data_IF_974408957691
#
_entry.id   IF_974408957691
#
_cell.length_a   1.000
_cell.length_b   1.000
_cell.length_c   1.000
_cell.angle_alpha   90.00
_cell.angle_beta   90.00
_cell.angle_gamma   90.00
#
_symmetry.space_group_name_H-M   'P 1'
#
loop_
_entity.id
_entity.type
_entity.pdbx_description
1 polymer ?
#
# COMPACT_ATOMS: atom_id res chain seq x y z
N UNK A 1 -7.23 7.54 -6.12
CA UNK A 1 -5.85 7.82 -5.80
C UNK A 1 -6.26 8.91 -5.11
N UNK A 2 -6.77 9.66 -5.70
CA UNK A 2 -7.09 11.57 -5.45
C UNK A 2 -7.83 11.62 -4.44
N UNK A 3 -8.91 11.49 -4.21
CA UNK A 3 -9.39 11.36 -2.72
C UNK A 3 -9.00 10.91 -1.71
N UNK A 4 -7.95 9.91 -1.42
CA UNK A 4 -7.26 9.35 -0.45
C UNK A 4 -6.71 10.27 -0.15
N UNK A 5 -5.53 10.80 -0.83
CA UNK A 5 -4.27 11.78 -1.38
C UNK A 5 -4.39 13.09 -0.74
N UNK A 6 -5.98 13.89 -0.96
CA UNK A 6 -6.79 14.77 -0.58
C UNK A 6 -7.23 14.66 1.20
N UNK A 7 -7.14 13.54 1.58
CA UNK A 7 -7.58 13.20 3.24
C UNK A 7 -6.03 13.10 3.77
N UNK A 8 -4.96 12.56 3.29
CA UNK A 8 -3.65 12.78 3.59
C UNK A 8 -3.06 13.96 3.90
N UNK A 9 -3.41 14.84 2.68
CA UNK A 9 -3.19 16.33 2.53
C UNK A 9 -3.97 17.17 4.04
N UNK A 10 -4.89 17.12 3.92
CA UNK A 10 -5.77 17.96 4.82
C UNK A 10 -5.71 17.03 5.91
N UNK A 11 -5.16 16.29 6.47
CA UNK A 11 -4.88 15.38 7.93
C UNK A 11 -3.48 16.33 8.26
N UNK A 12 -2.31 16.52 7.40
CA UNK A 12 -1.26 16.93 7.22
C UNK A 12 -1.29 18.47 7.78
N UNK A 13 -1.99 19.30 6.90
CA UNK A 13 -2.17 20.53 7.02
C UNK A 13 -2.98 20.77 8.47
N UNK A 14 -3.92 20.14 8.80
CA UNK A 14 -4.11 20.10 10.42
C UNK A 14 -3.69 20.17 11.20
N UNK A 15 -2.58 19.46 11.04
CA UNK A 15 -1.65 19.15 12.35
C UNK A 15 -0.45 19.89 11.86
N UNK A 16 -0.46 20.64 10.87
CA UNK A 16 0.49 21.77 11.11
C UNK A 16 -0.22 23.13 11.90
N UNK A 17 -1.32 23.15 11.30
CA UNK A 17 -1.98 24.38 12.44
C UNK A 17 -1.75 23.83 13.63
N UNK A 18 -1.90 22.46 14.40
CA UNK A 18 -1.74 22.24 15.80
C UNK A 18 -0.72 22.75 16.01
N UNK A 19 0.78 22.41 15.25
CA UNK A 19 2.10 22.59 15.77
C UNK A 19 1.94 24.32 16.07
N UNK A 20 1.55 25.16 14.83
CA UNK A 20 1.36 26.36 14.79
C UNK A 20 0.73 27.17 15.59
N UNK A 21 0.04 26.52 16.45
CA UNK A 21 -1.06 26.89 17.58
C UNK A 21 0.21 26.85 19.16
N UNK A 22 0.69 25.30 18.95
CA UNK A 22 1.62 25.20 20.38
C UNK A 22 2.45 26.09 20.60
N UNK A 23 3.12 26.24 19.15
CA UNK A 23 4.45 27.15 18.68
C UNK A 23 4.16 28.78 19.51
N UNK A 24 3.03 28.99 19.05
CA UNK A 24 2.28 29.99 19.52
C UNK A 24 2.74 30.56 20.54
N UNK A 25 1.33 29.70 21.31
CA UNK A 25 1.37 29.02 22.94
C UNK A 25 2.51 29.61 23.87
N UNK A 26 3.52 28.40 23.56
CA UNK A 26 4.89 28.97 24.03
C UNK A 26 5.39 30.25 24.19
N UNK A 27 5.20 30.92 23.25
CA UNK A 27 5.69 32.28 22.80
C UNK A 27 4.96 33.50 23.98
N UNK A 28 3.57 33.26 24.01
CA UNK A 28 2.95 34.22 23.66
C UNK A 28 1.86 34.28 25.38
N UNK A 29 2.10 32.54 25.48
CA UNK A 29 0.75 32.21 26.85
C UNK A 29 1.75 32.02 27.89
N UNK A 30 2.67 33.22 28.33
CA UNK A 30 3.79 32.65 29.30
C UNK A 30 3.48 32.42 31.29
N UNK A 31 1.95 32.61 31.47
CA UNK A 31 0.73 32.04 32.45
C UNK A 31 0.56 31.17 32.38
N UNK A 32 0.81 29.90 31.43
CA UNK A 32 0.50 28.54 31.10
C UNK A 32 0.79 27.96 31.94
N UNK A 33 0.34 26.43 32.26
CA UNK A 33 1.01 25.39 33.38
C UNK A 33 2.03 24.67 32.67
N UNK A 34 3.44 24.96 33.52
CA UNK A 34 4.40 24.32 32.93
C UNK A 34 4.26 22.75 32.23
N UNK A 35 3.43 21.99 32.39
CA UNK A 35 3.19 20.90 31.93
C UNK A 35 2.45 20.58 30.49
N UNK A 36 1.63 21.66 30.52
CA UNK A 36 1.03 22.07 29.36
C UNK A 36 2.28 22.27 27.95
N UNK A 37 3.09 23.24 28.52
CA UNK A 37 4.52 23.66 27.76
C UNK A 37 5.38 22.70 27.49
N UNK A 38 5.47 21.77 28.43
CA UNK A 38 6.09 20.50 28.29
C UNK A 38 5.49 19.27 27.48
N UNK A 39 4.60 19.38 27.37
CA UNK A 39 3.65 18.05 26.52
C UNK A 39 3.46 19.39 25.03
N UNK A 40 3.43 20.08 24.80
CA UNK A 40 3.15 21.30 23.61
C UNK A 40 4.91 20.84 22.80
N UNK A 41 6.25 20.56 23.64
CA UNK A 41 7.56 20.17 23.36
C UNK A 41 7.51 18.58 22.89
N UNK A 42 7.04 18.28 23.55
CA UNK A 42 7.37 16.43 23.54
C UNK A 42 6.10 16.53 22.45
N UNK A 43 5.08 16.74 21.95
CA UNK A 43 4.73 16.57 20.79
C UNK A 43 4.91 17.05 19.39
N UNK A 44 5.71 18.45 19.27
CA UNK A 44 6.56 19.33 18.59
C UNK A 44 7.59 18.36 17.92
N UNK A 45 8.56 17.79 19.16
CA UNK A 45 9.35 16.74 18.51
C UNK A 45 9.07 15.50 18.40
N UNK A 46 7.91 14.94 18.49
CA UNK A 46 7.70 13.41 18.25
C UNK A 46 6.26 13.47 17.30
N UNK A 47 5.87 14.49 16.55
CA UNK A 47 4.59 14.47 15.99
C UNK A 47 4.26 13.08 15.12
N UNK A 48 5.42 12.47 14.64
CA UNK A 48 5.12 11.50 13.88
C UNK A 48 5.50 10.24 14.39
N UNK A 49 5.08 10.37 15.66
CA UNK A 49 5.10 8.58 16.90
C UNK A 49 4.11 8.45 17.20
N UNK A 50 2.69 7.50 16.26
CA UNK A 50 2.01 7.29 16.88
C UNK A 50 1.72 7.24 18.50
N UNK A 51 3.03 6.96 19.32
CA UNK A 51 2.53 6.30 21.09
C UNK A 51 2.53 7.60 21.97
N UNK A 52 3.72 8.41 21.11
CA UNK A 52 4.00 9.96 21.71
C UNK A 52 2.85 10.77 21.38
N UNK A 53 2.35 10.67 20.54
CA UNK A 53 1.45 11.91 20.21
C UNK A 53 -0.23 11.31 20.60
N UNK A 54 -0.17 9.64 21.61
CA UNK A 54 -1.72 9.45 22.12
C UNK A 54 -1.26 9.81 23.17
N UNK A 55 -0.31 9.19 24.31
CA UNK A 55 0.21 9.66 25.37
C UNK A 55 -0.16 11.23 25.85
N UNK A 56 0.33 11.89 25.04
CA UNK A 56 0.57 13.03 25.21
C UNK A 56 -1.06 13.78 24.57
N UNK A 57 -1.99 13.22 23.62
CA UNK A 57 -3.04 13.86 23.67
C UNK A 57 -4.09 13.99 24.57
N UNK A 58 -3.89 12.40 25.36
CA UNK A 58 -4.68 12.18 26.22
C UNK A 58 -4.53 12.68 27.35
N UNK A 59 -3.44 13.19 28.24
CA UNK A 59 -2.90 13.73 28.97
C UNK A 59 -3.50 15.88 28.81
N UNK A 60 -3.20 16.01 27.53
CA UNK A 60 -3.06 17.38 27.31
C UNK A 60 -4.47 18.33 26.83
N UNK A 61 -5.20 17.27 26.38
CA UNK A 61 -7.11 17.18 26.16
C UNK A 61 -7.57 17.96 27.19
N UNK A 62 -7.66 17.28 28.59
CA UNK A 62 -8.03 17.96 29.82
C UNK A 62 -7.03 18.78 30.61
N UNK A 63 -6.17 19.15 30.01
CA UNK A 63 -5.49 20.23 31.00
C UNK A 63 -5.74 21.24 30.07
N UNK A 64 -5.92 21.39 28.59
CA UNK A 64 -6.25 22.37 27.98
C UNK A 64 -8.01 23.10 28.21
N UNK A 65 -8.59 22.06 28.66
CA UNK A 65 -10.18 22.21 28.76
C UNK A 65 -10.53 23.86 30.13
N UNK A 66 -10.89 24.78 29.44
CA UNK A 66 -11.36 25.97 30.32
C UNK A 66 -10.20 27.03 30.61
N UNK A 67 -9.52 26.79 29.97
CA UNK A 67 -8.39 27.61 29.78
C UNK A 67 -8.13 29.02 29.04
N UNK A 68 -7.58 29.96 29.30
CA UNK A 68 -8.23 31.30 28.51
C UNK A 68 -6.81 31.94 27.77
N UNK A 69 -6.88 31.02 26.72
CA UNK A 69 -5.89 31.09 25.62
C UNK A 69 -6.03 31.09 24.30
N UNK A 70 -6.43 31.65 23.50
CA UNK A 70 -7.03 31.32 22.01
C UNK A 70 -6.43 30.55 21.47
N UNK A 71 -5.26 30.06 21.85
CA UNK A 71 -4.06 28.62 21.18
C UNK A 71 -4.50 27.70 21.91
N UNK A 72 -5.52 27.70 23.07
CA UNK A 72 -5.91 26.19 23.71
C UNK A 72 -6.67 26.06 23.28
N UNK A 73 -8.03 26.68 22.94
CA UNK A 73 -9.03 26.57 22.00
C UNK A 73 -9.30 26.27 20.69
N UNK A 74 -8.02 26.59 20.04
CA UNK A 74 -8.04 26.23 18.43
C UNK A 74 -7.10 24.98 18.64
N UNK A 75 -6.44 24.56 19.11
CA UNK A 75 -5.92 23.01 19.57
C UNK A 75 -6.93 22.00 19.77
N UNK A 76 -8.09 22.74 21.37
CA UNK A 76 -9.02 21.61 21.00
C UNK A 76 -10.04 21.37 20.34
N UNK A 77 -10.10 22.48 19.18
CA UNK A 77 -10.78 22.11 17.68
C UNK A 77 -10.40 21.17 17.09
N UNK A 78 -8.89 21.02 17.21
CA UNK A 78 -8.43 19.97 16.21
C UNK A 78 -7.95 18.93 17.04
N UNK A 79 -8.81 18.40 18.40
CA UNK A 79 -8.23 17.56 18.63
C UNK A 79 -8.28 16.18 18.33
N UNK A 80 -8.92 16.33 17.32
CA UNK A 80 -9.07 14.55 16.84
C UNK A 80 -8.14 13.98 15.92
N UNK A 81 -7.10 15.54 15.31
CA UNK A 81 -5.63 15.16 14.65
C UNK A 81 -4.46 15.81 15.65
N UNK A 82 -4.66 15.39 16.98
CA UNK A 82 -3.55 15.71 17.40
C UNK A 82 -2.93 14.12 17.32
N UNK A 83 -3.08 12.96 17.42
CA UNK A 83 -2.61 11.70 16.97
C UNK A 83 -2.47 10.92 16.44
N UNK A 84 -0.92 11.04 15.85
CA UNK A 84 -0.78 10.40 14.68
C UNK A 84 -1.26 9.30 14.16
N UNK A 85 -2.00 9.45 12.81
CA UNK A 85 -2.91 8.08 12.09
C UNK A 85 -1.85 7.84 11.33
N UNK A 86 -2.54 6.06 10.80
CA UNK A 86 -1.90 5.38 9.79
C UNK A 86 -2.97 5.77 8.73
N UNK A 87 -2.60 5.95 7.52
CA UNK A 87 -3.60 6.41 6.08
C UNK A 87 -3.29 5.11 5.02
N UNK A 88 -4.07 4.28 4.73
CA UNK A 88 -3.88 3.70 3.60
C UNK A 88 -5.47 3.81 2.40
N UNK A 89 -4.43 3.44 1.17
CA UNK A 89 -5.44 3.69 -0.13
C UNK A 89 -5.47 2.69 -0.55
N UNK A 90 -6.78 1.62 -0.58
CA UNK A 90 -7.12 0.51 -1.00
C UNK A 90 -7.41 0.33 -2.06
N UNK A 91 -7.16 -0.97 -3.23
CA UNK A 91 -7.62 -0.58 -4.37
C UNK A 91 -7.50 -1.77 -5.53
N UNK A 92 -7.72 -2.21 -6.11
CA UNK A 92 -8.05 -3.44 -7.12
C UNK A 92 -6.87 -2.88 -8.88
N UNK A 93 -6.46 -3.75 -9.47
CA UNK A 93 -5.42 -3.85 -10.59
C UNK A 93 -6.22 -2.67 -11.47
N UNK A 94 -7.43 -2.86 -11.70
CA UNK A 94 -8.33 -2.01 -13.10
C UNK A 94 -8.14 -1.01 -12.68
N UNK A 95 -7.79 -0.62 -10.94
CA UNK A 95 -7.93 0.72 -10.53
C UNK A 95 -6.32 1.46 -10.49
N UNK A 96 -5.27 0.37 -10.13
CA UNK A 96 -3.92 0.90 -9.93
C UNK A 96 -3.14 0.68 -11.16
N UNK A 97 -3.79 0.21 -12.51
CA UNK A 97 -2.33 -0.51 -13.63
C UNK A 97 -3.41 0.50 -14.72
N UNK A 98 -4.85 1.03 -14.71
CA UNK A 98 -5.61 1.49 -16.07
C UNK A 98 -6.50 2.64 -15.35
N UNK A 99 -7.15 2.39 -15.08
CA UNK A 99 -8.30 3.66 -14.94
C UNK A 99 -7.95 5.29 -13.86
N UNK A 100 -7.26 4.43 -12.91
CA UNK A 100 -6.53 5.29 -11.64
C UNK A 100 -4.96 5.43 -11.55
N UNK A 101 -4.72 5.06 -12.84
CA UNK A 101 -3.16 5.02 -12.68
C UNK A 101 -2.65 6.64 -12.94
N UNK A 102 -3.11 7.35 -13.36
CA UNK A 102 -2.33 8.99 -13.55
C UNK A 102 -2.63 9.45 -12.01
N UNK A 103 -3.86 9.35 -11.53
CA UNK A 103 -3.75 9.65 -10.01
C UNK A 103 -2.94 9.00 -9.05
N UNK A 104 -2.81 7.50 -9.19
CA UNK A 104 -1.78 6.87 -8.12
C UNK A 104 -0.39 7.29 -8.62
N UNK A 105 0.14 7.22 -9.83
CA UNK A 105 1.23 8.05 -10.25
C UNK A 105 1.49 9.45 -9.36
N UNK A 106 0.27 10.46 -9.28
CA UNK A 106 0.60 11.51 -8.87
C UNK A 106 0.70 11.17 -7.14
N UNK A 107 -0.38 10.73 -6.79
CA UNK A 107 0.18 10.57 -5.14
C UNK A 107 1.82 9.82 -4.74
N UNK A 108 2.20 9.08 -5.34
CA UNK A 108 3.53 8.53 -4.99
C UNK A 108 4.57 9.38 -5.83
N UNK A 109 4.25 10.47 -6.79
CA UNK A 109 5.50 11.40 -6.89
C UNK A 109 5.51 12.32 -6.12
N UNK A 110 4.52 12.93 -5.09
CA UNK A 110 4.05 14.20 -4.26
C UNK A 110 4.98 13.54 -2.76
N UNK A 111 5.57 12.23 -2.96
CA UNK A 111 6.37 11.72 -1.39
C UNK A 111 5.40 12.28 -0.39
N UNK A 112 4.20 12.58 -0.16
CA UNK A 112 3.68 12.21 1.06
C UNK A 112 3.88 10.63 1.95
N UNK A 113 3.48 10.94 3.23
CA UNK A 113 3.50 9.63 4.16
C UNK A 113 2.01 8.86 3.67
N UNK A 114 2.11 8.02 2.86
CA UNK A 114 0.51 7.44 2.61
C UNK A 114 1.01 5.94 2.17
N UNK A 115 0.22 5.24 2.62
CA UNK A 115 0.44 3.96 2.43
C UNK A 115 -0.60 3.28 1.04
N UNK A 116 -0.41 2.55 0.32
CA UNK A 116 -1.21 2.29 -0.87
C UNK A 116 -1.25 0.57 -0.98
N UNK A 117 -2.25 -0.31 -0.69
CA UNK A 117 -2.50 -1.48 -0.78
C UNK A 117 -2.94 -1.53 -2.36
N UNK A 118 -2.52 -2.21 -3.28
CA UNK A 118 -3.32 -2.85 -4.55
C UNK A 118 -2.98 -4.38 -4.64
N UNK A 119 -5.14 -4.91 -4.72
CA UNK A 119 -5.01 -5.89 -4.35
C UNK A 119 -5.23 -6.50 -6.26
N UNK A 120 -4.37 -7.48 -6.29
CA UNK A 120 -3.92 -7.50 -7.79
C UNK A 120 -4.20 -9.20 -7.61
N UNK A 121 -5.83 -8.47 -8.40
CA UNK A 121 -6.32 -9.97 -9.40
C UNK A 121 -6.17 -10.30 -10.50
N UNK A 122 -5.16 -9.54 -11.35
CA UNK A 122 -5.22 -9.55 -12.47
C UNK A 122 -6.20 -9.65 -13.88
N UNK A 123 -7.64 -9.15 -13.41
CA UNK A 123 -8.47 -8.86 -13.94
C UNK A 123 -9.50 -8.09 -13.48
N UNK A 124 -10.78 -7.00 -14.08
CA UNK A 124 -11.50 -5.87 -13.50
C UNK A 124 -12.62 -7.11 -12.74
N UNK A 125 -12.29 -7.52 -11.36
CA UNK A 125 -12.92 -8.73 -11.00
C UNK A 125 -14.40 -7.51 -10.62
N UNK A 126 -14.71 -6.83 -9.90
CA UNK A 126 -16.18 -6.55 -9.71
C UNK A 126 -16.96 -6.63 -10.77
N UNK A 127 -16.71 -6.03 -12.25
CA UNK A 127 -17.39 -5.73 -13.54
C UNK A 127 -17.55 -6.81 -14.18
N UNK A 128 -16.67 -7.82 -13.66
CA UNK A 128 -17.02 -9.39 -14.12
C UNK A 128 -15.80 -9.81 -15.29
N UNK A 129 -14.67 -9.59 -15.01
CA UNK A 129 -13.58 -10.69 -15.49
C UNK A 129 -12.96 -9.59 -16.79
N UNK A 130 -13.21 -8.21 -17.23
CA UNK A 130 -12.66 -7.63 -18.21
C UNK A 130 -11.26 -7.73 -17.80
N UNK A 131 -10.13 -8.07 -18.83
CA UNK A 131 -8.74 -7.80 -19.41
C UNK A 131 -8.41 -6.38 -18.46
N UNK A 132 -7.44 -6.64 -17.83
CA UNK A 132 -6.38 -5.05 -17.54
C UNK A 132 -5.33 -5.29 -17.81
N UNK A 133 -4.36 -4.20 -17.52
CA UNK A 133 -2.65 -3.95 -17.99
C UNK A 133 -2.00 -5.01 -17.16
N UNK A 134 -2.39 -5.74 -15.80
CA UNK A 134 -2.11 -6.09 -15.00
C UNK A 134 -2.23 -7.51 -15.69
N UNK A 135 -3.66 -7.88 -16.14
CA UNK A 135 -3.74 -9.18 -16.74
C UNK A 135 -2.43 -9.78 -17.73
N UNK A 136 -1.74 -10.81 -17.27
CA UNK A 136 -0.60 -11.84 -17.65
C UNK A 136 -1.27 -11.63 -19.09
N UNK A 137 0.04 -12.44 -20.12
CA UNK A 137 0.42 -12.94 -21.21
C UNK A 137 -0.57 -14.65 -21.51
N UNK A 138 -1.57 -14.46 -22.52
CA UNK A 138 -1.86 -15.92 -22.76
C UNK A 138 -3.11 -15.95 -22.08
N UNK A 139 -3.08 -15.26 -20.53
CA UNK A 139 -4.52 -15.17 -20.20
C UNK A 139 -5.70 -15.03 -21.08
N UNK A 140 -6.55 -16.01 -20.74
CA UNK A 140 -8.37 -15.43 -20.75
C UNK A 140 -9.19 -14.80 -20.40
N UNK A 141 -9.56 -13.56 -20.76
CA UNK A 141 -10.43 -12.54 -19.89
C UNK A 141 -11.28 -12.13 -20.82
N UNK A 142 -12.36 -11.41 -20.14
CA UNK A 142 -13.30 -10.62 -21.36
C UNK A 142 -12.32 -9.75 -22.17
N UNK A 143 -12.66 -9.55 -23.21
CA UNK A 143 -11.84 -8.63 -24.02
C UNK A 143 -10.58 -8.98 -24.92
N UNK A 144 -10.30 -10.17 -24.24
CA UNK A 144 -9.05 -11.01 -24.28
C UNK A 144 -9.33 -12.50 -24.89
N UNK A 145 -10.42 -12.81 -25.24
CA UNK A 145 -10.98 -14.17 -25.45
C UNK A 145 -9.74 -14.97 -26.10
N UNK A 146 -9.37 -14.74 -26.89
CA UNK A 146 -8.26 -15.65 -27.58
C UNK A 146 -6.60 -15.44 -26.90
N UNK A 147 -6.78 -14.87 -25.79
CA UNK A 147 -5.42 -14.95 -25.09
C UNK A 147 -4.83 -13.34 -24.96
N UNK A 148 -4.28 -12.89 -23.98
CA UNK A 148 -3.72 -11.74 -23.82
C UNK A 148 -2.58 -11.56 -24.14
N UNK A 149 -2.25 -10.55 -25.41
CA UNK A 149 -1.12 -10.96 -26.53
C UNK A 149 -0.01 -10.14 -25.54
N UNK A 150 0.17 -8.86 -24.99
CA UNK A 150 0.32 -8.12 -24.24
C UNK A 150 0.99 -8.24 -22.72
N UNK A 151 2.29 -8.03 -22.57
CA UNK A 151 3.03 -8.33 -21.42
C UNK A 151 2.17 -7.27 -20.34
N UNK A 152 1.87 -7.97 -18.87
CA UNK A 152 1.68 -7.33 -17.74
C UNK A 152 2.32 -6.34 -17.33
N UNK A 153 1.68 -4.92 -17.28
CA UNK A 153 2.33 -3.81 -16.74
C UNK A 153 3.09 -4.03 -15.35
N UNK A 154 4.40 -3.56 -15.58
CA UNK A 154 5.23 -3.62 -14.53
C UNK A 154 5.11 -2.64 -13.63
N UNK A 155 3.46 -2.43 -12.85
CA UNK A 155 3.55 -1.27 -11.55
C UNK A 155 4.96 -0.89 -10.28
N UNK A 156 5.20 -2.38 -10.06
CA UNK A 156 6.29 -2.46 -9.55
C UNK A 156 7.75 -1.64 -9.19
N UNK A 157 8.08 -1.93 -10.86
CA UNK A 157 9.48 -0.85 -11.53
C UNK A 157 9.01 0.32 -11.44
N UNK A 158 7.78 1.19 -12.20
CA UNK A 158 7.90 1.88 -12.27
C UNK A 158 7.21 2.85 -11.07
N UNK A 159 6.76 1.98 -9.68
CA UNK A 159 7.18 2.72 -8.50
C UNK A 159 8.83 2.93 -7.95
N UNK A 160 9.21 1.92 -8.30
CA UNK A 160 10.80 1.68 -7.87
C UNK A 160 12.07 2.71 -8.44
N UNK A 161 10.88 2.88 -9.81
CA UNK A 161 12.18 3.87 -11.04
C UNK A 161 12.15 5.62 -10.05
N UNK A 162 10.98 6.10 -9.68
CA UNK A 162 11.10 7.08 -8.80
C UNK A 162 12.44 7.24 -7.48
N UNK A 163 12.52 5.99 -6.97
CA UNK A 163 13.95 6.04 -6.12
C UNK A 163 13.64 6.09 -4.66
N UNK A 164 12.36 7.09 -4.59
CA UNK A 164 11.88 7.14 -3.01
C UNK A 164 10.73 6.31 -2.36
N UNK A 165 10.33 5.45 -3.50
CA UNK A 165 8.95 4.68 -3.20
C UNK A 165 9.37 2.87 -2.28
N UNK A 166 8.53 3.15 -0.86
CA UNK A 166 8.93 1.90 -0.59
C UNK A 166 7.92 0.97 -1.51
N UNK A 167 8.75 -0.13 -1.94
CA UNK A 167 7.46 -1.27 -2.86
C UNK A 167 7.69 -2.59 -2.59
N UNK A 168 6.39 -3.34 -2.33
CA UNK A 168 6.28 -4.65 -1.91
C UNK A 168 5.43 -5.73 -2.68
N UNK A 169 5.90 -6.71 -3.05
CA UNK A 169 5.14 -7.76 -3.66
C UNK A 169 4.51 -8.80 -3.00
N UNK A 170 3.54 -9.01 -2.23
CA UNK A 170 3.64 -9.73 -1.75
C UNK A 170 2.25 -11.50 -1.59
N UNK A 171 2.26 -12.49 -1.05
CA UNK A 171 1.29 -12.80 -1.19
C UNK A 171 0.44 -13.70 0.12
N UNK A 172 -0.59 -13.58 0.31
CA UNK A 172 -1.16 -14.04 1.49
C UNK A 172 -0.76 -15.46 2.32
N UNK A 173 -1.45 -15.89 0.95
CA UNK A 173 -1.15 -17.75 0.75
C UNK A 173 0.05 -18.08 0.90
N UNK A 174 1.19 -17.58 0.24
CA UNK A 174 3.10 -17.95 0.49
C UNK A 174 3.49 -17.69 1.73
N UNK A 175 3.36 -16.55 2.26
CA UNK A 175 4.05 -16.74 3.31
C UNK A 175 3.12 -15.18 4.10
N UNK A 176 2.81 -15.43 5.36
CA UNK A 176 2.37 -14.22 6.01
C UNK A 176 2.98 -13.37 6.97
N UNK A 177 4.01 -14.41 7.23
CA UNK A 177 5.12 -13.54 7.83
C UNK A 177 6.13 -12.40 6.75
N UNK A 178 6.01 -13.11 5.81
CA UNK A 178 6.78 -12.04 4.85
C UNK A 178 5.77 -10.53 4.36
N UNK A 179 4.47 -11.19 4.38
CA UNK A 179 3.25 -9.73 4.11
C UNK A 179 3.57 -8.86 5.29
N UNK A 180 3.20 -9.62 6.84
CA UNK A 180 3.48 -8.91 7.78
C UNK A 180 4.66 -7.72 7.92
N UNK A 181 5.76 -8.30 7.78
CA UNK A 181 7.18 -7.33 7.74
C UNK A 181 6.56 -6.62 6.55
N UNK A 182 6.32 -6.86 5.42
CA UNK A 182 6.43 -5.59 4.51
C UNK A 182 5.05 -4.61 4.77
N UNK A 183 3.87 -4.93 5.29
CA UNK A 183 3.07 -3.94 6.23
C UNK A 183 3.66 -3.12 6.96
N UNK A 184 4.62 -3.96 7.79
CA UNK A 184 5.21 -3.30 8.93
C UNK A 184 6.44 -2.17 8.54
N UNK A 185 6.89 -2.46 7.73
CA UNK A 185 8.25 -1.43 6.97
C UNK A 185 7.56 -0.50 6.05
N UNK A 186 6.55 -0.70 5.11
CA UNK A 186 5.63 0.59 4.98
C UNK A 186 4.74 1.20 5.60
N UNK A 187 4.36 1.13 6.96
CA UNK A 187 3.90 1.64 8.19
C UNK A 187 5.13 2.42 8.37
N UNK A 188 6.19 1.93 8.92
CA UNK A 188 7.08 2.55 9.23
C UNK A 188 7.76 3.53 8.35
N UNK A 189 7.78 3.37 7.05
CA UNK A 189 8.11 4.40 5.97
C UNK A 189 7.88 5.69 6.28
N UNK A 190 8.80 6.63 6.08
CA UNK A 190 7.98 8.43 6.18
C UNK A 190 8.34 8.74 4.55
N UNK A 191 7.27 8.06 3.97
CA UNK A 191 6.88 8.44 2.59
C UNK A 191 6.13 7.45 1.91
N UNK A 192 5.88 7.96 0.34
CA UNK A 192 4.59 6.51 0.14
C UNK A 192 4.96 5.77 -0.16
N UNK A 193 4.24 4.52 0.44
CA UNK A 193 4.37 2.81 0.52
C UNK A 193 3.51 2.27 -0.89
N UNK A 194 3.57 1.66 -1.42
CA UNK A 194 3.25 0.51 -2.36
C UNK A 194 3.13 -1.03 -2.01
N UNK A 195 1.98 -1.55 -1.66
CA UNK A 195 2.11 -2.92 -1.48
C UNK A 195 1.41 -3.38 -2.50
N UNK A 196 1.94 -4.50 -3.21
CA UNK A 196 0.78 -5.27 -4.31
C UNK A 196 0.59 -6.63 -4.01
N UNK A 197 -0.53 -6.98 -3.89
CA UNK A 197 -0.80 -8.35 -3.13
C UNK A 197 -1.21 -9.24 -4.09
N UNK A 198 -0.75 -10.25 -4.52
CA UNK A 198 -1.76 -11.51 -5.35
C UNK A 198 -2.95 -11.84 -4.57
N UNK A 199 -3.84 -11.87 -5.37
CA UNK A 199 -5.35 -12.00 -4.67
C UNK A 199 -5.76 -12.74 -6.25
N UNK A 200 -5.82 -14.35 -5.73
CA UNK A 200 -6.67 -14.91 -7.09
C UNK A 200 -8.15 -14.70 -6.73
N UNK A 201 -8.61 -14.74 -8.22
CA UNK A 201 -9.99 -14.43 -8.54
C UNK A 201 -11.58 -15.52 -8.67
N UNK A 202 -12.12 -15.53 -8.57
CA UNK A 202 -13.40 -16.27 -9.56
C UNK A 202 -13.06 -16.33 -10.48
N UNK A 203 -12.49 -14.97 -11.15
CA UNK A 203 -12.60 -15.43 -12.63
C UNK A 203 -11.49 -16.10 -13.33
N UNK A 204 -10.80 -16.23 -12.35
CA UNK A 204 -9.68 -16.93 -12.75
C UNK A 204 -9.71 -18.64 -13.12
N UNK A 205 -10.79 -18.73 -12.28
CA UNK A 205 -11.85 -20.00 -12.74
C UNK A 205 -10.51 -21.49 -12.13
N UNK A 206 -10.50 -21.21 -11.10
CA UNK A 206 -9.69 -22.24 -10.14
C UNK A 206 -10.61 -23.74 -10.06
N UNK A 207 -9.91 -24.56 -10.72
CA UNK A 207 -10.72 -25.94 -11.30
C UNK A 207 -10.67 -26.27 -9.79
N UNK A 208 -10.05 -26.39 -8.40
CA UNK A 208 -10.21 -26.31 -7.27
C UNK A 208 -10.99 -25.74 -6.39
N UNK A 209 -11.69 -24.92 -7.18
CA UNK A 209 -12.84 -23.71 -6.03
C UNK A 209 -11.83 -22.80 -5.35
N UNK A 210 -12.68 -22.08 -5.08
CA UNK A 210 -12.11 -20.45 -4.71
C UNK A 210 -11.86 -20.84 -3.28
N UNK A 211 -12.51 -22.08 -2.07
CA UNK A 211 -11.66 -22.46 -0.93
C UNK A 211 -10.37 -22.90 -1.11
N UNK A 212 -9.67 -23.12 -2.12
CA UNK A 212 -8.09 -23.71 -2.52
C UNK A 212 -7.72 -22.23 -2.77
N UNK A 213 -7.79 -21.17 -3.00
CA UNK A 213 -7.39 -19.74 -3.21
C UNK A 213 -6.31 -19.42 -2.54
N UNK A 214 -5.69 -19.61 -1.65
CA UNK A 214 -4.74 -19.85 -0.41
C UNK A 214 -3.57 -20.40 -0.98
N UNK A 215 -4.11 -22.13 -0.90
CA UNK A 215 -3.16 -22.73 -1.91
C UNK A 215 -2.69 -22.78 -3.23
N UNK A 216 -3.65 -22.08 -3.74
CA UNK A 216 -3.19 -21.74 -5.32
C UNK A 216 -2.73 -20.32 -5.30
N UNK A 217 -2.42 -19.48 -4.38
CA UNK A 217 -1.42 -18.19 -4.35
C UNK A 217 -0.25 -18.62 -3.81
N UNK A 218 -0.42 -20.21 -3.01
CA UNK A 218 1.77 -20.17 -2.48
C UNK A 218 2.07 -21.12 -4.27
N UNK A 219 1.04 -21.81 -4.12
CA UNK A 219 1.51 -22.34 -5.65
C UNK A 219 2.20 -21.35 -6.53
N UNK A 220 1.62 -20.08 -7.06
CA UNK A 220 1.86 -19.13 -7.98
C UNK A 220 3.10 -19.08 -7.32
N UNK A 221 3.57 -18.18 -6.24
CA UNK A 221 4.79 -18.42 -5.39
C UNK A 221 6.13 -19.34 -6.00
N UNK A 222 5.34 -20.56 -5.27
CA UNK A 222 6.87 -21.82 -5.41
C UNK A 222 7.52 -22.50 -6.56
N UNK A 223 6.19 -22.02 -7.95
CA UNK A 223 6.88 -22.37 -9.28
C UNK A 223 6.80 -21.04 -10.18
N UNK A 224 7.31 -19.96 -8.95
CA UNK A 224 8.14 -18.55 -9.72
C UNK A 224 7.09 -17.74 -10.80
N UNK A 225 5.83 -17.94 -10.57
CA UNK A 225 4.85 -17.28 -11.40
C UNK A 225 4.49 -16.04 -10.70
N UNK A 226 4.87 -15.71 -9.45
CA UNK A 226 4.63 -14.40 -8.45
C UNK A 226 5.82 -14.75 -7.96
N UNK A 227 6.66 -13.51 -7.56
CA UNK A 227 8.10 -13.20 -6.89
C UNK A 227 7.72 -12.63 -5.77
N UNK A 228 7.66 -13.22 -4.17
CA UNK A 228 8.07 -12.10 -3.23
C UNK A 228 9.01 -11.13 -3.15
N UNK A 229 8.88 -9.83 -2.86
CA UNK A 229 10.05 -9.11 -2.99
C UNK A 229 9.22 -7.62 -2.27
N UNK A 230 10.93 -6.93 -2.06
CA UNK A 230 10.61 -5.56 -0.77
C UNK A 230 11.79 -4.87 -1.33
N UNK A 231 11.60 -3.58 -1.89
CA UNK A 231 12.61 -2.49 -1.75
C UNK A 231 12.18 -1.44 -0.94
N UNK A 232 13.34 -0.89 -0.38
CA UNK A 232 13.20 -0.14 0.78
C UNK A 232 14.21 0.97 0.31
N UNK A 233 13.79 2.11 0.23
CA UNK A 233 14.90 3.17 -0.26
C UNK A 233 15.66 3.49 0.87
N UNK A 234 15.54 3.36 2.15
CA UNK A 234 16.56 3.75 3.17
C UNK A 234 17.83 2.57 3.29
N UNK A 235 17.80 1.67 2.82
CA UNK A 235 19.00 0.63 2.61
C UNK A 235 19.74 1.36 2.26
N UNK A 236 19.35 2.10 0.78
CA UNK A 236 20.35 2.70 0.03
C UNK A 236 21.44 3.63 -0.25
N UNK A 237 20.41 4.16 1.35
CA UNK A 237 21.24 5.15 2.06
C UNK A 237 22.18 4.72 3.17
N UNK A 238 21.61 3.18 3.51
CA UNK A 238 22.85 2.79 4.01
C UNK A 238 24.23 2.07 3.43
N UNK A 239 24.31 2.58 1.77
CA UNK A 239 24.82 1.45 0.93
C UNK A 239 24.84 0.00 0.49
N UNK A 240 23.51 -0.19 1.24
CA UNK A 240 22.82 -1.47 0.92
C UNK A 240 22.02 -1.66 -0.84
N UNK A 241 21.73 -2.95 -1.23
CA UNK A 241 20.82 -2.70 -2.45
C UNK A 241 19.60 -3.27 -1.41
N UNK A 242 18.85 -1.80 -2.22
CA UNK A 242 17.34 -1.39 -1.63
C UNK A 242 16.28 -2.57 -2.01
N UNK A 243 16.81 -3.51 -3.16
CA UNK A 243 15.64 -4.68 -3.35
C UNK A 243 16.14 -5.59 -3.12
N UNK A 244 15.32 -6.16 -2.35
CA UNK A 244 15.79 -7.83 -1.57
C UNK A 244 14.65 -8.52 -2.00
N UNK A 245 14.82 -9.75 -2.53
CA UNK A 245 14.01 -11.12 -2.71
C UNK A 245 13.89 -11.60 -1.87
N UNK A 246 12.16 -12.27 -1.61
CA UNK A 246 12.18 -12.98 -0.32
C UNK A 246 11.61 -14.29 -1.08
N UNK A 247 11.17 -14.12 -2.55
CA UNK A 247 11.31 -15.78 -2.64
C UNK A 247 12.50 -16.80 -2.63
N UNK A 248 11.95 -17.96 -2.39
CA UNK A 248 12.71 -19.15 -3.09
C UNK A 248 13.17 -18.97 -4.01
N UNK A 249 14.28 -20.09 -4.78
CA UNK A 249 14.40 -20.62 -5.98
C UNK A 249 12.95 -21.27 -6.53
N UNK A 250 12.80 -20.98 -7.86
CA UNK A 250 11.38 -21.63 -8.15
C UNK A 250 11.01 -22.63 -8.84
N UNK A 251 10.19 -23.80 -8.31
CA UNK A 251 9.92 -25.03 -8.76
C UNK A 251 9.41 -25.01 -9.80
N UNK A 252 10.28 -24.93 -10.99
CA UNK A 252 10.02 -24.98 -12.60
C UNK A 252 9.09 -25.70 -13.15
N UNK A 253 9.18 -27.67 -11.98
CA UNK A 253 8.73 -28.51 -12.28
C UNK A 253 6.75 -28.29 -12.41
N UNK A 254 6.42 -26.87 -11.18
CA UNK A 254 5.34 -26.68 -11.09
C UNK A 254 4.75 -25.74 -11.82
N UNK A 255 5.42 -25.24 -12.59
CA UNK A 255 4.87 -24.19 -13.61
C UNK A 255 3.74 -24.27 -14.13
N UNK A 256 3.78 -25.73 -15.03
CA UNK A 256 2.66 -26.16 -15.81
C UNK A 256 1.45 -26.47 -14.93
N UNK A 257 1.89 -27.14 -13.58
CA UNK A 257 0.50 -27.41 -13.02
C UNK A 257 -0.29 -26.08 -12.34
N UNK A 258 0.25 -25.04 -12.45
CA UNK A 258 -0.40 -23.67 -11.73
C UNK A 258 -1.21 -23.15 -13.03
N UNK A 259 0.01 -23.04 -14.20
CA UNK A 259 -1.25 -23.07 -15.55
C UNK A 259 -2.49 -23.53 -15.53
N UNK A 260 -2.28 -24.91 -15.53
CA UNK A 260 -3.52 -25.47 -16.06
C UNK A 260 -4.14 -25.96 -15.16
N UNK A 261 -3.92 -25.52 -13.74
CA UNK A 261 -5.12 -25.65 -12.42
C UNK A 261 -5.96 -24.55 -12.89
N UNK A 262 -6.01 -23.42 -13.53
CA UNK A 262 -6.76 -22.26 -13.45
C UNK A 262 -7.18 -21.89 -15.01
N UNK A 263 -8.31 -21.87 -15.50
CA UNK A 263 -9.77 -22.08 -16.25
C UNK A 263 -9.16 -21.12 -17.58
N UNK A 264 -8.50 -19.96 -17.54
CA UNK A 264 -8.13 -18.81 -17.98
C UNK A 264 -6.64 -19.34 -18.74
N UNK A 265 -6.17 -20.16 -18.23
CA UNK A 265 -4.83 -20.57 -18.85
C UNK A 265 -5.12 -21.94 -19.73
N UNK A 266 -6.17 -22.77 -18.90
CA UNK A 266 -6.11 -24.61 -19.29
C UNK A 266 -7.13 -24.35 -21.05
N UNK A 267 -7.74 -23.11 -20.94
CA UNK A 267 -8.90 -23.46 -22.08
C UNK A 267 -8.07 -22.25 -23.24
N UNK A 268 -6.76 -22.17 -23.03
CA UNK A 268 -6.43 -21.68 -24.04
C UNK A 268 -5.75 -22.59 -25.26
N UNK A 269 -5.20 -24.04 -24.88
CA UNK A 269 -5.07 -25.13 -25.96
C UNK A 269 -6.03 -24.72 -26.23
N UNK A 270 -7.48 -24.92 -26.31
CA UNK A 270 -8.55 -25.69 -26.87
C UNK A 270 -8.70 -24.27 -27.99
N UNK A 271 -8.89 -23.14 -27.72
CA UNK A 271 -9.42 -21.88 -28.20
C UNK A 271 -8.41 -21.08 -29.02
N UNK A 272 -6.83 -21.41 -29.06
CA UNK A 272 -6.20 -20.59 -29.42
C UNK A 272 -4.71 -21.80 -29.21
N UNK A 273 -4.45 -22.81 -30.16
CA UNK A 273 -3.18 -23.34 -29.62
C UNK A 273 -1.63 -22.64 -30.11
N UNK A 274 -1.80 -21.80 -30.75
CA UNK A 274 -0.76 -21.37 -31.62
C UNK A 274 -0.10 -20.20 -30.41
N UNK A 275 -0.99 -19.43 -29.74
CA UNK A 275 -0.92 -18.81 -28.14
C UNK A 275 -0.57 -19.39 -27.31
N UNK A 276 -1.29 -20.67 -26.86
CA UNK A 276 -0.60 -21.13 -26.05
C UNK A 276 0.81 -21.98 -25.65
N UNK A 277 1.38 -21.96 -26.72
CA UNK A 277 2.60 -22.60 -27.29
C UNK A 277 3.51 -21.80 -26.51
N UNK A 278 3.52 -20.13 -26.96
CA UNK A 278 4.24 -19.13 -26.35
C UNK A 278 4.59 -19.08 -24.85
#
# INVERSE_FOLDING_TARGET
AEFGFGMVAASVALRDQIATHMEEALKECQNTDGRIHELFKIWLENREDYKVTREVADELVPLLEGKDCPHAQAILDLKDHLVKRSQWIFGGDGWAYDIGYGGLDHVIANNEDVNILVLDTEVYSNTGGQSSKSSPTASIAKFTAAGKHGKKKDLAAIAMSYGHVYVAYVSHGASQAQLLKAMREAESYHGPSIVIAYSPCINHGLKRGMGKAQEQAKLAVECGYWTLLRYDPRLAQEGKNPLQVDSKEPDWDKYDEYLMSETRYAKLKNINPTEAEK
#
